data_IF_581143373737
#
_entry.id   IF_581143373737
#
_cell.length_a   1.000
_cell.length_b   1.000
_cell.length_c   1.000
_cell.angle_alpha   90.00
_cell.angle_beta   90.00
_cell.angle_gamma   90.00
#
_symmetry.space_group_name_H-M   'P 1'
#
loop_
_entity.id
_entity.type
_entity.pdbx_description
1 polymer ?
#
# COMPACT_ATOMS: atom_id res chain seq x y z
N UNK A 1 -8.22 -34.00 3.34
CA UNK A 1 -7.79 -32.78 2.27
C UNK A 1 -6.34 -33.13 1.94
N UNK A 2 -6.25 -32.72 0.45
CA UNK A 2 -5.34 -33.22 -0.34
C UNK A 2 -4.36 -32.05 -0.08
N UNK A 3 -3.17 -32.50 -0.15
CA UNK A 3 -2.02 -31.31 -0.24
C UNK A 3 -2.32 -30.02 -1.36
N UNK A 4 -3.09 -30.51 -2.71
CA UNK A 4 -3.74 -28.96 -3.24
C UNK A 4 -4.79 -27.78 -2.48
N UNK A 5 -5.57 -28.37 -1.90
CA UNK A 5 -6.34 -28.07 -1.23
C UNK A 5 -5.73 -27.13 0.04
N UNK A 6 -4.88 -27.85 0.46
CA UNK A 6 -4.41 -26.83 1.41
C UNK A 6 -3.68 -25.52 0.97
N UNK A 7 -3.08 -26.00 -0.31
CA UNK A 7 -2.24 -24.88 -1.11
C UNK A 7 -2.83 -24.40 -1.56
N UNK A 8 -4.31 -23.97 -2.37
CA UNK A 8 -5.14 -23.09 -2.17
C UNK A 8 -5.66 -22.54 -1.41
N UNK A 9 -6.29 -23.02 -0.08
CA UNK A 9 -6.57 -21.95 0.94
C UNK A 9 -5.24 -20.89 1.57
N UNK A 10 -4.39 -21.80 1.53
CA UNK A 10 -2.94 -21.02 1.96
C UNK A 10 -2.57 -19.40 0.77
N UNK A 11 -2.86 -19.68 0.17
CA UNK A 11 -3.05 -18.76 -1.48
C UNK A 11 -4.31 -17.65 -1.37
N UNK A 12 -5.32 -18.35 -0.82
CA UNK A 12 -6.57 -17.46 -0.32
C UNK A 12 -6.08 -16.44 0.92
N UNK A 13 -5.78 -16.85 2.07
CA UNK A 13 -5.17 -16.28 2.95
C UNK A 13 -3.99 -14.86 2.74
N UNK A 14 -2.77 -15.48 1.79
CA UNK A 14 -2.20 -14.77 1.84
C UNK A 14 -2.72 -13.35 0.85
N UNK A 15 -3.91 -13.98 -0.11
CA UNK A 15 -4.53 -12.79 -1.27
C UNK A 15 -4.97 -12.01 -0.20
N UNK A 16 -5.86 -12.15 0.72
CA UNK A 16 -6.43 -11.34 1.67
C UNK A 16 -5.56 -10.50 2.63
N UNK A 17 -4.54 -11.04 3.60
CA UNK A 17 -4.12 -10.29 4.05
C UNK A 17 -3.24 -9.22 3.19
N UNK A 18 -2.46 -9.17 1.74
CA UNK A 18 -2.16 -8.18 0.89
C UNK A 18 -3.15 -7.42 0.39
N UNK A 19 -4.77 -7.79 0.48
CA UNK A 19 -5.59 -6.92 0.14
C UNK A 19 -5.87 -5.94 1.05
N UNK A 20 -5.63 -6.15 2.64
CA UNK A 20 -6.05 -5.43 3.99
C UNK A 20 -4.93 -5.07 4.07
N UNK A 21 -3.54 -4.89 3.58
CA UNK A 21 -2.04 -4.03 3.56
C UNK A 21 -2.77 -3.46 2.48
N UNK A 22 -2.86 -3.42 1.08
CA UNK A 22 -3.03 -2.64 0.25
C UNK A 22 -4.31 -1.38 0.69
N UNK A 23 -5.12 -1.64 1.70
CA UNK A 23 -5.87 -0.88 2.06
C UNK A 23 -5.59 0.05 2.70
N UNK A 24 -4.72 -0.71 3.79
CA UNK A 24 -4.51 0.33 5.03
C UNK A 24 -3.11 1.26 4.33
N UNK A 25 -2.10 0.60 3.52
CA UNK A 25 -1.53 1.61 2.94
C UNK A 25 -2.44 2.98 2.17
N UNK A 26 -3.17 2.68 1.27
CA UNK A 26 -4.16 3.28 0.88
C UNK A 26 -4.88 4.63 1.69
N UNK A 27 -5.09 4.19 2.96
CA UNK A 27 -5.17 4.94 4.19
C UNK A 27 -3.74 5.86 4.74
N UNK A 28 -3.05 5.09 4.75
CA UNK A 28 -1.50 6.08 5.14
C UNK A 28 -1.44 7.29 4.14
N UNK A 29 -1.63 6.59 2.79
CA UNK A 29 -1.16 7.29 1.68
C UNK A 29 -2.23 9.09 2.14
N UNK A 30 -3.28 8.72 2.19
CA UNK A 30 -4.53 9.68 2.31
C UNK A 30 -4.49 10.74 3.68
N UNK A 31 -3.76 9.99 4.57
CA UNK A 31 -3.20 10.27 5.93
C UNK A 31 -2.20 11.79 5.71
N UNK A 32 -1.27 11.33 4.70
CA UNK A 32 -0.04 11.77 4.61
C UNK A 32 0.11 13.04 3.93
N UNK A 33 -1.07 13.10 2.89
CA UNK A 33 -1.53 14.11 1.96
C UNK A 33 -2.40 15.10 3.13
N UNK A 34 -3.57 14.58 3.59
CA UNK A 34 -4.08 15.60 4.40
C UNK A 34 -3.15 15.97 5.63
N UNK A 35 -2.05 15.42 6.47
CA UNK A 35 -0.93 16.44 6.46
C UNK A 35 -0.20 17.49 6.03
N UNK A 36 0.41 16.93 4.58
CA UNK A 36 0.90 18.16 4.03
C UNK A 36 -0.08 19.11 3.89
N UNK A 37 -0.89 19.15 2.91
CA UNK A 37 -2.14 20.24 3.09
C UNK A 37 -2.62 21.10 4.60
N UNK A 38 -2.28 20.22 5.19
CA UNK A 38 -2.87 21.35 7.00
C UNK A 38 -1.09 21.93 7.42
N UNK A 39 -0.13 21.31 6.98
CA UNK A 39 1.08 21.97 7.06
C UNK A 39 1.35 23.19 5.98
N UNK A 40 0.92 23.26 4.87
CA UNK A 40 0.84 23.76 4.00
C UNK A 40 0.15 25.35 4.36
N UNK A 41 -1.11 25.14 4.79
CA UNK A 41 -1.60 25.98 5.49
C UNK A 41 -1.25 26.81 6.58
N UNK A 42 -0.21 26.52 7.46
CA UNK A 42 0.20 27.19 8.51
C UNK A 42 1.32 28.21 7.75
N UNK A 43 1.78 27.93 6.70
CA UNK A 43 2.72 29.31 5.76
C UNK A 43 2.58 28.74 4.43
N UNK A 44 1.46 29.52 3.73
CA UNK A 44 1.06 29.12 2.00
C UNK A 44 2.17 30.05 1.28
N UNK A 45 2.99 30.87 1.91
CA UNK A 45 3.73 31.71 1.31
C UNK A 45 5.14 30.97 1.05
N UNK A 46 5.82 30.22 2.13
CA UNK A 46 6.65 29.66 2.10
C UNK A 46 6.59 27.91 2.54
N UNK A 47 5.78 26.99 1.50
CA UNK A 47 5.70 25.61 2.11
C UNK A 47 6.38 25.05 2.28
N UNK A 48 8.20 25.14 1.71
CA UNK A 48 9.13 24.31 1.97
C UNK A 48 9.58 24.33 3.63
N UNK A 49 9.20 25.19 4.43
CA UNK A 49 9.34 25.65 5.61
C UNK A 49 8.93 24.75 6.72
N UNK A 50 7.86 24.38 6.31
CA UNK A 50 6.67 24.01 7.12
C UNK A 50 6.27 22.35 6.75
N UNK A 51 6.88 21.80 5.30
CA UNK A 51 6.36 20.21 4.80
C UNK A 51 8.08 19.97 5.09
N UNK A 52 7.96 19.02 5.31
CA UNK A 52 9.41 18.34 6.17
C UNK A 52 9.24 17.70 4.77
N UNK A 53 10.85 17.41 3.78
CA UNK A 53 10.99 16.29 2.69
C UNK A 53 10.71 15.06 3.18
N UNK A 54 10.79 14.56 4.19
CA UNK A 54 10.57 13.24 4.97
C UNK A 54 9.09 12.73 4.34
N UNK A 55 7.97 13.89 4.09
CA UNK A 55 6.50 13.18 3.87
C UNK A 55 6.59 13.04 2.72
N UNK A 56 7.42 13.57 2.05
CA UNK A 56 7.49 13.26 0.38
C UNK A 56 7.89 11.96 0.45
N UNK A 57 9.20 11.75 0.62
CA UNK A 57 9.95 10.21 1.05
C UNK A 57 8.86 9.00 1.47
N UNK A 58 7.86 9.53 2.39
CA UNK A 58 6.86 8.42 3.17
C UNK A 58 5.73 8.34 1.68
N UNK A 59 5.46 9.37 1.10
CA UNK A 59 4.17 8.85 0.08
C UNK A 59 4.73 8.15 -1.00
N UNK A 60 6.37 8.47 -1.55
CA UNK A 60 7.04 7.57 -2.20
C UNK A 60 7.07 6.12 -1.83
N UNK A 61 7.30 6.22 -0.46
CA UNK A 61 7.28 4.12 -0.17
C UNK A 61 6.12 3.83 -0.02
N UNK A 62 5.23 4.89 0.38
CA UNK A 62 3.69 3.94 0.20
C UNK A 62 3.55 3.77 -1.07
N UNK A 63 3.85 4.62 -1.71
CA UNK A 63 2.70 4.35 -3.46
C UNK A 63 3.69 3.18 -4.03
N UNK A 64 5.30 2.53 -3.31
CA UNK A 64 6.29 1.75 -3.89
C UNK A 64 5.49 0.05 -3.48
N UNK A 65 5.06 0.34 -1.66
CA UNK A 65 4.69 -0.45 -1.66
C UNK A 65 3.26 -0.83 -2.26
N UNK A 66 2.34 0.36 -2.37
CA UNK A 66 1.05 -0.45 -2.79
C UNK A 66 1.25 -0.93 -4.41
N UNK A 67 2.52 -0.44 -5.28
CA UNK A 67 2.85 -1.55 -6.35
C UNK A 67 2.94 -2.73 -6.31
N UNK A 68 3.99 -2.71 -5.50
CA UNK A 68 4.86 -4.29 -5.09
C UNK A 68 3.83 -5.26 -4.60
N UNK A 69 2.49 -4.59 -3.65
CA UNK A 69 1.50 -5.87 -3.40
C UNK A 69 0.48 -6.31 -4.45
N UNK A 70 0.36 -5.29 -5.43
CA UNK A 70 -0.73 -5.33 -6.93
C UNK A 70 0.20 -6.47 -7.82
N UNK A 71 1.21 -6.18 -8.01
CA UNK A 71 2.17 -6.93 -8.56
C UNK A 71 2.07 -8.66 -7.97
N UNK A 72 1.98 -8.63 -6.79
CA UNK A 72 2.11 -9.85 -6.08
C UNK A 72 0.76 -10.66 -5.89
N UNK A 73 0.09 -9.35 -5.82
CA UNK A 73 -1.53 -10.00 -6.09
C UNK A 73 -1.74 -10.81 -7.65
N UNK A 74 -1.24 -10.33 -8.43
CA UNK A 74 -1.55 -10.44 -9.80
C UNK A 74 -0.86 -11.75 -10.07
N UNK A 75 0.26 -11.56 -9.19
CA UNK A 75 1.03 -13.25 -9.28
C UNK A 75 0.43 -14.20 -9.00
N UNK A 76 -0.05 -13.97 -7.39
CA UNK A 76 -0.63 -15.01 -6.76
C UNK A 76 -1.70 -15.75 -7.56
N UNK A 77 -2.98 -14.59 -8.41
CA UNK A 77 -3.90 -14.98 -9.18
C UNK A 77 -3.64 -15.63 -10.02
N UNK A 78 -2.61 -15.50 -10.89
CA UNK A 78 -1.71 -16.12 -12.14
C UNK A 78 -1.34 -17.94 -11.75
N UNK A 79 -1.14 -17.69 -10.81
CA UNK A 79 -0.17 -18.98 -10.03
C UNK A 79 -1.79 -20.20 -9.42
N UNK A 80 -2.59 -19.01 -9.05
CA UNK A 80 -3.95 -19.95 -8.54
C UNK A 80 -4.66 -20.32 -9.68
N UNK A 81 -4.72 -19.62 -10.82
CA UNK A 81 -5.81 -20.16 -12.20
C UNK A 81 -5.26 -21.11 -12.68
N UNK A 82 -3.48 -21.93 -12.62
CA UNK A 82 -2.90 -22.69 -12.95
C UNK A 82 -2.46 -23.93 -12.33
N UNK A 83 -3.23 -24.02 -11.23
CA UNK A 83 -3.24 -24.85 -10.00
C UNK A 83 -4.30 -26.35 -10.73
#
# INVERSE_FOLDING_TARGET
MSALEELAQQLGVAEQHLTDVGALLGTTRKSLGDAERSLIKLDPEHPETVVPPSLHRADDQVARAQEMIENILETLRDFATRL
#
